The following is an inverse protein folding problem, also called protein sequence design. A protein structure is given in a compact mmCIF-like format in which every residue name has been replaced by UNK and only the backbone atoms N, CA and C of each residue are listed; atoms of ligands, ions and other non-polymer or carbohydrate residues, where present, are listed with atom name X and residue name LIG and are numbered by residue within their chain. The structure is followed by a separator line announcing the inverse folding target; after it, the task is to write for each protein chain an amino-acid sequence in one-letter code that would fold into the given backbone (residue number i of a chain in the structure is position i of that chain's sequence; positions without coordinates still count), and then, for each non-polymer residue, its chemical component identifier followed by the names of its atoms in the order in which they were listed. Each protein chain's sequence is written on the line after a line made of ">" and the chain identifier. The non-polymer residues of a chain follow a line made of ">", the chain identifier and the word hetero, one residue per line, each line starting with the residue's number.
data_IF_843970325345
#
_entry.id   IF_843970325345
#
_cell.length_a   1.000
_cell.length_b   1.000
_cell.length_c   1.000
_cell.angle_alpha   90.00
_cell.angle_beta   90.00
_cell.angle_gamma   90.00
#
_symmetry.space_group_name_H-M   'P 1'
#
loop_
_entity.id
_entity.type
_entity.pdbx_description
1 polymer ?
#
# COMPACT_ATOMS: atom_id res chain seq x y z
N UNK A 1 21.33 53.63 20.43
CA UNK A 1 21.07 52.62 20.93
C UNK A 1 21.17 51.41 20.07
N UNK A 2 21.91 51.17 19.87
CA UNK A 2 22.35 49.48 19.07
C UNK A 2 21.14 48.92 18.82
N UNK A 3 20.24 48.54 17.87
CA UNK A 3 19.32 47.47 17.54
C UNK A 3 19.73 45.70 18.19
N UNK A 4 19.29 45.31 19.14
CA UNK A 4 19.31 43.60 19.46
C UNK A 4 18.77 43.03 18.41
N UNK A 5 20.05 42.53 17.15
CA UNK A 5 19.75 41.42 16.58
C UNK A 5 19.47 40.26 17.53
N UNK A 6 17.97 39.85 17.34
CA UNK A 6 17.58 38.31 17.64
C UNK A 6 17.97 37.24 16.56
N UNK A 7 19.22 36.92 17.75
CA UNK A 7 19.49 35.71 17.23
C UNK A 7 18.75 34.61 17.48
N UNK A 8 18.15 34.16 16.16
CA UNK A 8 17.17 33.00 16.04
C UNK A 8 18.50 31.87 15.95
N UNK A 9 18.70 31.23 17.31
CA UNK A 9 19.29 29.99 17.81
C UNK A 9 18.35 28.94 16.71
N UNK A 10 18.69 29.00 15.64
CA UNK A 10 17.35 27.77 15.00
C UNK A 10 18.06 26.58 14.97
N UNK A 11 17.60 25.27 16.36
CA UNK A 11 18.01 24.51 16.84
C UNK A 11 17.94 23.34 15.37
N UNK A 12 18.94 22.72 15.64
CA UNK A 12 19.58 21.49 14.32
C UNK A 12 17.88 21.00 14.36
N UNK A 13 17.87 20.52 12.88
CA UNK A 13 16.91 20.02 12.40
C UNK A 13 16.45 18.36 12.75
N UNK A 14 15.53 18.02 12.91
CA UNK A 14 14.85 16.76 12.85
C UNK A 14 15.28 16.08 11.74
N UNK A 15 16.18 14.97 11.66
CA UNK A 15 16.40 14.07 9.85
C UNK A 15 15.09 13.01 10.21
N UNK A 16 14.82 12.80 8.80
CA UNK A 16 13.74 11.70 8.71
C UNK A 16 14.45 11.49 7.06
N UNK A 17 14.77 10.16 7.17
CA UNK A 17 15.20 8.96 5.90
C UNK A 17 13.76 8.61 5.42
N UNK A 18 13.83 8.99 4.15
CA UNK A 18 13.07 8.56 3.04
C UNK A 18 13.77 8.26 1.98
N UNK A 19 13.27 6.50 1.82
CA UNK A 19 13.77 5.57 0.95
C UNK A 19 13.28 4.54 -0.24
N UNK A 20 12.40 6.02 -0.90
CA UNK A 20 12.04 5.13 -1.93
C UNK A 20 12.40 5.25 -3.65
N UNK A 21 12.10 4.22 -4.02
CA UNK A 21 12.67 4.13 -5.52
C UNK A 21 12.06 4.83 -6.47
N UNK A 22 12.75 5.89 -7.12
CA UNK A 22 12.32 7.06 -8.01
C UNK A 22 12.72 6.69 -9.44
N UNK A 23 13.06 5.35 -9.53
CA UNK A 23 13.55 4.53 -10.38
C UNK A 23 13.43 3.13 -10.99
N UNK A 24 13.42 2.10 -11.41
CA UNK A 24 13.23 0.90 -10.76
C UNK A 24 11.75 0.49 -11.49
N UNK A 25 11.85 -0.66 -11.18
CA UNK A 25 10.18 -1.33 -11.75
C UNK A 25 9.34 -1.28 -10.76
N UNK A 26 9.44 -0.87 -9.18
CA UNK A 26 8.14 0.02 -8.48
C UNK A 26 8.34 1.39 -8.59
N UNK A 27 8.73 2.30 -9.60
CA UNK A 27 9.35 3.74 -9.27
C UNK A 27 8.06 4.61 -9.58
N UNK A 28 6.72 3.15 -9.92
CA UNK A 28 5.10 4.38 -10.09
C UNK A 28 5.08 4.62 -8.68
N UNK A 29 4.94 3.78 -8.00
CA UNK A 29 4.03 3.95 -6.71
C UNK A 29 4.60 4.76 -5.50
N UNK A 30 6.10 3.47 -5.76
CA UNK A 30 7.32 4.48 -4.64
C UNK A 30 7.46 6.08 -4.90
N UNK A 31 7.50 6.68 -6.07
CA UNK A 31 7.19 8.10 -6.34
C UNK A 31 6.21 8.53 -5.66
N UNK A 32 4.85 8.00 -5.74
CA UNK A 32 3.48 8.46 -4.54
C UNK A 32 3.97 8.68 -3.18
N UNK A 33 4.78 7.36 -2.63
CA UNK A 33 4.69 7.32 -1.29
C UNK A 33 6.02 8.82 -0.85
N UNK A 34 7.14 8.52 -1.85
CA UNK A 34 8.02 9.91 -1.35
C UNK A 34 6.97 10.80 -1.05
N UNK A 35 6.33 11.24 -2.34
CA UNK A 35 6.36 12.58 -2.57
C UNK A 35 4.86 12.94 -1.70
N UNK A 36 4.38 11.59 -0.99
CA UNK A 36 3.24 11.77 0.34
C UNK A 36 3.92 12.49 1.44
N UNK A 37 5.57 11.89 2.04
CA UNK A 37 6.08 11.91 3.14
C UNK A 37 6.80 13.56 2.83
N UNK A 38 7.02 14.21 1.30
CA UNK A 38 7.37 15.32 1.10
C UNK A 38 6.20 16.31 1.78
N UNK A 39 4.80 15.96 1.25
CA UNK A 39 3.66 16.93 1.54
C UNK A 39 3.45 16.74 3.20
N UNK A 40 3.13 15.46 3.14
CA UNK A 40 3.42 15.56 4.77
C UNK A 40 4.56 16.60 6.06
N UNK A 41 5.60 16.32 5.33
CA UNK A 41 7.08 16.88 6.15
C UNK A 41 6.53 18.38 5.97
N UNK A 42 6.34 18.78 4.65
CA UNK A 42 5.97 20.32 4.39
C UNK A 42 4.80 21.21 5.03
N UNK A 43 4.17 19.81 5.30
CA UNK A 43 2.99 20.08 6.49
C UNK A 43 2.74 20.73 7.85
N UNK A 44 3.54 19.37 8.41
CA UNK A 44 4.52 19.97 9.45
C UNK A 44 5.12 20.95 10.07
N UNK A 45 6.06 21.18 9.18
CA UNK A 45 7.25 22.31 8.80
C UNK A 45 6.05 23.56 8.92
N UNK A 46 5.37 24.29 8.19
CA UNK A 46 4.00 24.94 7.99
C UNK A 46 3.76 25.52 9.21
N UNK A 47 3.62 24.05 10.06
CA UNK A 47 2.77 24.14 11.93
C UNK A 47 4.01 24.60 12.69
N UNK A 48 5.29 24.97 12.32
CA UNK A 48 6.15 25.31 13.35
C UNK A 48 7.13 23.43 13.18
N UNK A 49 7.37 22.79 12.51
CA UNK A 49 7.83 21.50 12.84
C UNK A 49 7.75 21.04 13.77
N UNK A 50 8.58 19.69 14.57
CA UNK A 50 8.59 19.35 15.71
C UNK A 50 9.68 19.94 16.93
N UNK A 51 9.16 19.76 18.31
CA UNK A 51 9.56 20.14 18.89
C UNK A 51 10.56 21.93 18.84
N UNK A 52 9.46 22.50 17.89
CA UNK A 52 10.27 23.85 17.65
C UNK A 52 11.53 23.90 16.69
N UNK A 53 11.80 22.81 15.89
CA UNK A 53 12.48 21.92 14.85
C UNK A 53 12.46 21.71 13.79
N UNK A 54 13.20 22.46 12.25
CA UNK A 54 12.58 21.96 11.03
C UNK A 54 12.89 20.61 10.91
N UNK A 55 11.62 19.46 10.04
CA UNK A 55 11.43 18.42 9.75
C UNK A 55 12.69 18.67 8.56
N UNK A 56 13.87 18.00 8.45
CA UNK A 56 14.88 17.50 7.03
C UNK A 56 14.48 16.63 6.59
N UNK A 57 14.17 15.98 5.50
CA UNK A 57 14.19 14.47 4.49
C UNK A 57 15.79 14.69 3.97
N UNK A 58 15.80 13.13 4.45
CA UNK A 58 17.05 12.67 3.86
C UNK A 58 16.66 11.84 2.87
N UNK A 59 16.65 12.17 1.02
CA UNK A 59 16.19 11.30 0.18
C UNK A 59 17.37 10.60 0.13
N UNK A 60 16.50 8.78 -0.53
CA UNK A 60 17.23 8.27 -1.31
C UNK A 60 16.74 7.71 -2.37
N UNK A 61 17.52 7.18 -3.74
CA UNK A 61 16.99 6.41 -4.64
C UNK A 61 17.52 5.30 -5.33
N UNK A 62 17.01 3.83 -3.88
CA UNK A 62 17.73 2.33 -4.20
C UNK A 62 17.37 1.77 -5.12
N UNK A 63 16.78 2.20 -6.41
CA UNK A 63 16.18 1.79 -7.61
C UNK A 63 15.50 0.29 -7.76
N UNK A 64 14.22 0.05 -6.69
CA UNK A 64 14.08 -1.33 -6.92
C UNK A 64 15.50 -2.22 -6.03
N UNK A 65 16.54 -2.01 -5.91
CA UNK A 65 17.38 -3.29 -5.68
C UNK A 65 17.63 -3.27 -3.67
N UNK A 66 17.47 -4.84 -3.52
CA UNK A 66 17.52 -4.67 -2.10
C UNK A 66 18.48 -4.20 -2.15
N UNK A 67 20.05 -5.07 -2.60
CA UNK A 67 21.33 -4.12 -1.71
C UNK A 67 21.65 -2.57 -1.62
N UNK A 68 20.89 -2.13 -2.61
CA UNK A 68 20.71 -0.76 -2.67
C UNK A 68 20.17 -0.35 -1.27
N UNK A 69 19.00 -1.06 -0.85
CA UNK A 69 18.00 -0.81 -0.25
C UNK A 69 18.74 -0.52 1.75
N UNK A 70 19.81 -1.55 1.58
CA UNK A 70 20.63 -1.75 2.80
C UNK A 70 21.59 -1.32 3.04
N UNK A 71 22.20 -0.89 1.63
CA UNK A 71 23.70 0.00 1.92
C UNK A 71 23.25 1.47 2.29
N UNK A 72 22.11 2.05 1.25
CA UNK A 72 21.79 3.37 2.38
C UNK A 72 21.19 3.47 3.23
N UNK A 73 20.19 2.59 3.89
CA UNK A 73 19.50 2.29 4.84
C UNK A 73 20.88 2.65 6.12
N UNK A 74 22.57 2.02 5.73
CA UNK A 74 23.38 2.15 6.88
C UNK A 74 24.00 3.62 6.68
N UNK A 75 23.94 4.09 5.18
CA UNK A 75 24.45 5.53 4.81
C UNK A 75 23.72 6.39 5.83
N UNK A 76 22.26 6.42 5.94
CA UNK A 76 21.38 7.53 6.10
C UNK A 76 21.30 7.50 7.83
N UNK A 77 22.27 6.29 8.33
CA UNK A 77 22.04 5.83 10.03
C UNK A 77 23.60 6.44 10.26
N UNK A 78 24.69 6.01 9.08
CA UNK A 78 26.14 6.69 9.76
C UNK A 78 26.40 7.80 9.46
N UNK A 79 26.25 7.91 8.79
CA UNK A 79 26.76 9.34 8.00
C UNK A 79 25.89 10.44 7.77
N UNK A 80 24.43 10.33 8.05
CA UNK A 80 23.42 11.62 8.13
C UNK A 80 23.00 11.71 9.98
N UNK A 81 23.26 10.36 10.97
CA UNK A 81 22.57 10.65 12.06
C UNK A 81 21.59 10.01 12.30
N UNK A 82 20.97 9.66 10.90
CA UNK A 82 18.89 9.01 10.32
C UNK A 82 18.58 8.05 11.52
N UNK A 83 17.60 8.11 12.28
CA UNK A 83 17.08 6.91 13.07
C UNK A 83 15.91 6.61 12.70
N UNK A 84 14.93 7.35 11.75
CA UNK A 84 13.33 7.52 12.22
C UNK A 84 13.30 7.54 10.52
N UNK A 85 13.44 6.53 9.78
CA UNK A 85 13.25 5.86 8.37
C UNK A 85 11.66 5.40 7.34
N UNK A 86 10.96 6.15 6.23
CA UNK A 86 10.12 6.02 5.71
C UNK A 86 10.63 5.16 4.51
N UNK A 87 10.11 3.81 4.54
CA UNK A 87 10.42 3.97 3.17
C UNK A 87 10.10 2.13 2.93
N UNK A 88 10.81 1.64 1.79
CA UNK A 88 10.80 0.23 1.32
C UNK A 88 9.16 -0.13 0.44
N UNK A 89 9.34 -0.87 -0.66
CA UNK A 89 7.98 -1.15 -1.06
C UNK A 89 7.80 -2.77 -1.13
N UNK A 90 8.74 -3.23 -1.88
CA UNK A 90 9.03 -4.91 -1.50
C UNK A 90 9.28 -5.26 -0.76
N UNK A 91 8.45 -6.08 -0.17
CA UNK A 91 9.44 -7.18 0.77
C UNK A 91 10.46 -7.83 1.11
N UNK A 92 11.08 -8.36 -0.16
CA UNK A 92 12.73 -8.53 -0.48
C UNK A 92 13.59 -7.05 -0.33
N UNK A 93 13.19 -5.76 -0.18
CA UNK A 93 13.86 -4.43 -0.05
C UNK A 93 13.60 -4.24 1.76
N UNK A 94 12.26 -4.62 2.06
CA UNK A 94 11.98 -4.51 3.66
C UNK A 94 13.08 -5.56 4.26
N UNK A 95 13.20 -7.31 3.66
CA UNK A 95 13.72 -7.81 4.37
C UNK A 95 15.18 -7.45 4.40
N UNK A 96 15.78 -7.09 3.73
CA UNK A 96 17.37 -6.44 3.40
C UNK A 96 17.70 -5.53 4.40
N UNK A 97 16.15 -4.67 4.95
CA UNK A 97 16.63 -3.22 5.55
C UNK A 97 16.71 -3.59 7.18
N UNK A 98 15.39 -4.62 7.57
CA UNK A 98 15.17 -5.10 8.89
C UNK A 98 16.48 -5.29 9.75
N UNK A 99 17.99 -6.02 9.18
CA UNK A 99 18.79 -6.73 9.68
C UNK A 99 19.56 -5.08 10.20
N UNK A 100 19.73 -4.23 9.16
CA UNK A 100 20.51 -2.99 9.18
C UNK A 100 19.75 -2.41 10.30
N UNK A 101 18.17 -1.76 10.33
CA UNK A 101 17.61 -1.39 11.26
C UNK A 101 17.84 -1.31 12.87
N UNK A 102 17.59 -3.22 12.89
CA UNK A 102 17.70 -3.61 14.46
C UNK A 102 19.18 -3.49 14.86
N UNK A 103 20.13 -3.71 14.13
CA UNK A 103 21.44 -3.53 14.03
C UNK A 103 21.66 -2.53 15.15
N UNK A 104 21.11 -0.87 14.12
CA UNK A 104 21.56 0.45 14.54
C UNK A 104 20.65 0.91 15.58
N UNK A 105 19.71 0.17 15.93
CA UNK A 105 18.62 0.65 17.05
C UNK A 105 17.84 2.30 16.13
N UNK A 106 17.39 1.78 14.75
CA UNK A 106 16.55 2.57 13.71
C UNK A 106 15.17 2.41 13.70
N UNK A 107 14.26 3.00 13.30
CA UNK A 107 13.25 2.94 12.85
C UNK A 107 12.73 3.02 11.15
N UNK A 108 12.18 1.57 10.90
CA UNK A 108 11.71 1.52 9.29
C UNK A 108 10.10 1.78 9.72
N UNK A 109 9.49 3.17 9.39
CA UNK A 109 7.96 2.46 8.81
C UNK A 109 7.60 2.39 7.38
N UNK A 110 7.14 1.82 7.22
CA UNK A 110 6.55 0.53 6.19
C UNK A 110 5.26 0.55 5.74
N UNK A 111 5.22 1.14 4.37
CA UNK A 111 3.79 1.63 3.91
C UNK A 111 3.08 0.83 2.75
N UNK A 112 3.36 -0.23 2.53
CA UNK A 112 2.85 -1.10 1.96
C UNK A 112 2.34 -2.48 1.93
N UNK A 113 1.02 -2.62 1.58
CA UNK A 113 0.59 -4.02 1.68
C UNK A 113 1.36 -5.35 1.53
N UNK A 114 1.51 -6.57 2.32
CA UNK A 114 2.10 -7.15 2.38
C UNK A 114 2.04 -8.65 2.57
N UNK A 115 2.97 -9.86 2.54
CA UNK A 115 2.26 -11.16 3.05
C UNK A 115 2.43 -11.43 4.33
N UNK A 116 2.39 -10.99 5.26
CA UNK A 116 2.62 -11.37 6.88
C UNK A 116 3.73 -11.80 6.96
N UNK A 117 3.55 -12.49 8.13
CA UNK A 117 4.55 -13.49 8.44
C UNK A 117 5.95 -12.83 9.05
N UNK A 118 6.16 -11.81 9.31
CA UNK A 118 7.24 -10.46 9.92
C UNK A 118 6.69 -10.09 11.41
N UNK A 119 7.85 -9.74 12.11
CA UNK A 119 7.31 -8.70 13.12
C UNK A 119 9.29 -8.82 13.46
N UNK A 120 8.98 -7.35 13.58
CA UNK A 120 10.36 -6.55 13.99
C UNK A 120 9.71 -5.22 15.22
N UNK A 121 10.53 -5.35 16.29
CA UNK A 121 10.50 -4.30 17.21
C UNK A 121 10.80 -2.79 16.44
N UNK A 122 11.69 -2.57 15.68
CA UNK A 122 11.96 -1.70 14.79
C UNK A 122 11.17 -1.16 13.88
N UNK A 123 10.13 -2.02 13.48
CA UNK A 123 9.13 -1.79 11.80
C UNK A 123 7.97 -1.29 12.64
N UNK A 124 7.16 -0.82 11.88
CA UNK A 124 5.78 -0.22 11.91
C UNK A 124 5.19 -0.27 10.53
N UNK A 125 4.38 -1.33 10.46
CA UNK A 125 3.71 -1.58 8.85
C UNK A 125 2.59 -0.74 9.02
N UNK A 126 2.07 0.12 7.68
CA UNK A 126 1.16 0.79 7.58
C UNK A 126 0.09 0.38 6.31
N UNK A 127 0.62 -1.02 5.59
CA UNK A 127 0.04 -1.24 5.14
C UNK A 127 -0.61 -2.54 5.22
N UNK A 128 -1.24 -3.01 4.21
CA UNK A 128 -2.51 -3.69 4.55
C UNK A 128 -1.42 -5.34 4.90
N UNK A 129 -2.24 -6.24 5.96
CA UNK A 129 -1.79 -7.52 6.63
C UNK A 129 -2.62 -8.70 5.74
N UNK A 130 -2.43 -9.77 5.78
CA UNK A 130 -3.44 -10.88 4.98
C UNK A 130 -4.81 -10.92 4.98
N UNK A 131 -5.17 -10.86 6.79
CA UNK A 131 -6.67 -10.63 7.16
C UNK A 131 -7.24 -9.33 7.05
N UNK A 132 -6.49 -8.44 6.63
CA UNK A 132 -6.94 -7.26 5.83
C UNK A 132 -7.08 -6.88 4.59
N UNK A 133 -6.51 -8.01 3.54
CA UNK A 133 -6.45 -8.22 1.96
C UNK A 133 -6.79 -9.38 1.00
N UNK A 134 -6.57 -10.13 1.29
CA UNK A 134 -6.26 -11.66 1.18
C UNK A 134 -7.68 -12.01 1.44
N UNK A 135 -7.83 -12.11 2.66
CA UNK A 135 -8.77 -12.89 3.15
C UNK A 135 -10.30 -12.16 2.85
N UNK A 136 -10.83 -11.03 2.75
CA UNK A 136 -11.48 -10.43 2.56
C UNK A 136 -11.75 -10.63 0.78
N UNK A 137 -10.65 -10.60 0.04
CA UNK A 137 -11.21 -10.25 -1.42
C UNK A 137 -11.44 -12.39 -1.69
N UNK A 138 -10.67 -13.39 -1.46
CA UNK A 138 -11.43 -14.30 -1.14
C UNK A 138 -13.02 -14.45 -0.97
N UNK A 139 -13.15 -14.16 -0.25
CA UNK A 139 -14.67 -14.37 0.57
C UNK A 139 -15.29 -13.45 -0.46
N UNK A 140 -15.14 -12.33 -0.90
CA UNK A 140 -15.92 -11.56 -1.97
C UNK A 140 -15.83 -12.66 -3.15
N UNK A 141 -14.91 -12.56 -4.26
CA UNK A 141 -15.07 -13.44 -5.34
C UNK A 141 -15.15 -14.93 -4.96
N UNK A 142 -15.34 -15.31 -3.89
CA UNK A 142 -15.95 -17.09 -4.24
C UNK A 142 -17.28 -16.79 -3.97
N UNK A 143 -17.68 -15.89 -3.21
CA UNK A 143 -19.07 -15.58 -3.03
C UNK A 143 -20.12 -15.00 -4.66
N UNK A 144 -19.40 -13.84 -5.20
CA UNK A 144 -19.52 -13.24 -6.48
C UNK A 144 -19.39 -13.93 -7.56
N UNK A 145 -18.18 -14.69 -8.05
CA UNK A 145 -17.58 -14.63 -9.35
C UNK A 145 -17.16 -15.97 -9.51
N UNK A 146 -17.22 -16.86 -8.41
CA UNK A 146 -16.78 -18.23 -8.67
C UNK A 146 -16.11 -19.07 -8.09
N UNK A 147 -16.09 -20.23 -8.59
CA UNK A 147 -14.54 -21.23 -7.39
C UNK A 147 -13.63 -21.69 -7.81
N UNK A 148 -13.16 -21.16 -9.14
CA UNK A 148 -11.86 -21.48 -10.09
C UNK A 148 -11.14 -20.27 -10.15
N UNK A 149 -10.09 -20.36 -9.32
CA UNK A 149 -8.58 -19.87 -9.65
C UNK A 149 -7.80 -19.65 -10.54
N UNK A 150 -7.67 -18.98 -11.39
CA UNK A 150 -6.37 -18.70 -11.65
C UNK A 150 -4.85 -17.86 -11.16
N UNK A 151 -3.81 -18.17 -10.37
CA UNK A 151 -3.00 -17.38 -9.77
C UNK A 151 -1.84 -17.00 -10.74
N UNK A 152 -1.82 -15.59 -10.70
CA UNK A 152 -0.19 -14.93 -11.48
C UNK A 152 0.25 -14.01 -10.33
N UNK A 153 1.88 -14.13 -10.50
CA UNK A 153 2.49 -13.30 -9.53
C UNK A 153 3.91 -12.67 -9.74
N UNK A 154 4.74 -11.68 -9.46
CA UNK A 154 6.09 -11.64 -9.33
C UNK A 154 6.68 -12.39 -9.44
N UNK A 155 8.24 -13.12 -9.75
CA UNK A 155 9.01 -13.86 -9.09
C UNK A 155 9.86 -13.14 -8.02
N UNK A 156 9.20 -13.04 -6.66
CA UNK A 156 9.74 -12.86 -5.77
C UNK A 156 8.98 -13.35 -4.26
N UNK A 157 9.44 -13.23 -3.19
CA UNK A 157 9.13 -13.59 -1.88
C UNK A 157 7.62 -13.56 -1.95
N UNK A 158 6.92 -11.94 -1.96
CA UNK A 158 6.08 -11.80 -1.47
C UNK A 158 4.81 -12.68 -2.23
N UNK A 159 4.76 -12.46 -3.55
CA UNK A 159 3.75 -13.01 -4.80
C UNK A 159 3.47 -14.62 -4.27
N UNK A 160 4.49 -15.02 -3.95
CA UNK A 160 4.52 -16.75 -3.11
C UNK A 160 3.79 -17.29 -2.11
N UNK A 161 4.44 -16.11 -1.19
CA UNK A 161 3.01 -16.26 0.31
C UNK A 161 1.98 -15.65 0.06
N UNK A 162 1.57 -14.67 -0.51
CA UNK A 162 0.26 -14.20 -0.64
C UNK A 162 -0.25 -14.91 -2.22
N UNK A 163 0.28 -15.55 -2.92
CA UNK A 163 -0.63 -16.84 -3.35
C UNK A 163 -1.19 -17.97 -2.71
N UNK A 164 0.02 -18.62 -1.54
CA UNK A 164 -0.31 -19.16 -0.92
C UNK A 164 -1.34 -19.32 0.06
N UNK A 165 -1.54 -18.24 1.06
CA UNK A 165 -2.29 -17.59 1.83
C UNK A 165 -4.01 -17.68 1.07
N UNK A 166 -3.80 -17.22 -0.49
CA UNK A 166 -4.79 -16.99 -1.00
C UNK A 166 -5.57 -18.74 -1.69
N UNK A 167 -4.42 -19.44 -1.82
CA UNK A 167 -4.77 -20.78 -2.30
C UNK A 167 -5.10 -21.38 -1.14
N UNK A 168 -4.76 -21.43 0.21
CA UNK A 168 -5.29 -21.62 1.66
C UNK A 168 -6.65 -21.09 1.98
N UNK A 169 -6.77 -20.35 1.39
CA UNK A 169 -8.31 -19.50 1.62
C UNK A 169 -9.31 -19.84 0.44
N UNK A 170 -9.09 -20.47 -0.47
CA UNK A 170 -9.85 -20.87 -1.96
C UNK A 170 -10.29 -21.98 -1.64
N UNK A 171 -9.28 -23.36 -1.05
CA UNK A 171 -9.41 -24.66 -1.19
C UNK A 171 -10.51 -24.84 0.01
N UNK A 172 -9.65 -24.08 1.68
CA UNK A 172 -11.04 -24.16 2.31
C UNK A 172 -12.43 -24.34 2.53
N UNK A 173 -12.63 -22.91 1.36
CA UNK A 173 -13.99 -23.01 0.73
C UNK A 173 -14.63 -23.55 0.02
N UNK A 174 -13.55 -24.56 -0.62
CA UNK A 174 -14.60 -26.00 -1.90
C UNK A 174 -14.00 -25.19 -3.06
N UNK A 175 -13.78 -24.22 -2.94
CA UNK A 175 -12.91 -23.26 -4.36
C UNK A 175 -11.94 -24.41 -4.95
N UNK A 176 -11.42 -24.66 -6.55
CA UNK A 176 -10.26 -25.04 -6.65
C UNK A 176 -8.91 -23.48 -7.21
N UNK A 177 -7.59 -24.44 -7.15
CA UNK A 177 -6.56 -23.28 -7.73
C UNK A 177 -6.51 -24.32 -9.00
N UNK A 178 -7.12 -23.08 -10.42
CA UNK A 178 -6.73 -23.88 -11.46
C UNK A 178 -5.15 -23.94 -11.66
N UNK A 179 -4.61 -22.96 -11.74
CA UNK A 179 -2.89 -22.69 -11.71
C UNK A 179 -2.57 -21.87 -11.79
N UNK A 180 -0.99 -21.87 -11.17
CA UNK A 180 -0.57 -20.87 -10.03
C UNK A 180 0.82 -20.37 -11.78
N UNK A 181 1.31 -19.61 -11.70
CA UNK A 181 2.21 -18.26 -12.58
C UNK A 181 3.08 -17.67 -12.13
N UNK A 182 4.00 -17.58 -11.99
CA UNK A 182 5.39 -16.42 -11.70
C UNK A 182 5.68 -15.89 -12.85
N UNK A 183 6.10 -14.73 -13.11
CA UNK A 183 6.68 -13.83 -13.96
C UNK A 183 8.11 -13.01 -13.65
N UNK A 184 9.10 -13.55 -14.13
CA UNK A 184 10.13 -12.24 -13.57
C UNK A 184 9.82 -10.83 -13.27
N UNK A 185 10.27 -9.65 -12.62
CA UNK A 185 10.13 -8.80 -12.63
C UNK A 185 10.43 -7.45 -13.96
N UNK A 186 11.18 -7.95 -14.64
CA UNK A 186 11.39 -7.42 -16.14
C UNK A 186 10.97 -8.83 -17.22
N UNK A 187 10.26 -9.47 -16.91
CA UNK A 187 9.62 -10.42 -17.95
C UNK A 187 9.36 -9.41 -19.34
N UNK A 188 9.45 -9.60 -20.00
CA UNK A 188 8.92 -9.15 -21.79
C UNK A 188 7.67 -9.51 -22.00
N UNK A 189 6.95 -9.01 -22.74
CA UNK A 189 5.71 -8.72 -23.23
C UNK A 189 4.96 -9.99 -23.75
N UNK A 190 5.58 -11.00 -24.01
CA UNK A 190 5.14 -12.11 -24.90
C UNK A 190 5.06 -13.19 -23.88
N UNK A 191 6.03 -12.95 -22.07
CA UNK A 191 5.37 -14.04 -21.42
C UNK A 191 4.08 -13.59 -20.70
N UNK A 192 4.03 -11.89 -20.49
CA UNK A 192 2.53 -12.09 -20.36
C UNK A 192 1.06 -12.53 -21.67
N UNK A 193 1.94 -12.38 -22.78
CA UNK A 193 0.50 -12.54 -23.58
C UNK A 193 0.60 -14.82 -23.94
N UNK A 194 1.65 -15.12 -23.16
CA UNK A 194 1.56 -16.85 -22.79
C UNK A 194 0.41 -16.85 -21.71
N UNK A 195 1.04 -15.79 -20.66
CA UNK A 195 -0.31 -16.68 -19.47
C UNK A 195 -1.13 -16.25 -19.81
N UNK A 196 -1.36 -14.78 -20.73
CA UNK A 196 -3.25 -14.57 -20.50
C UNK A 196 -3.84 -16.11 -22.05
N UNK A 197 -3.04 -16.76 -22.92
CA UNK A 197 -3.41 -17.65 -23.54
C UNK A 197 -4.02 -18.73 -22.45
N UNK A 198 -2.98 -19.30 -21.59
CA UNK A 198 -2.96 -20.19 -20.72
C UNK A 198 -4.32 -20.02 -20.10
N UNK A 199 -4.75 -18.66 -19.58
CA UNK A 199 -5.73 -18.67 -18.74
C UNK A 199 -7.07 -18.56 -19.90
N UNK A 200 -7.02 -17.95 -20.67
CA UNK A 200 -8.32 -18.16 -21.97
C UNK A 200 -8.65 -19.95 -22.25
N UNK A 201 -7.59 -20.43 -22.20
CA UNK A 201 -7.55 -21.90 -22.68
C UNK A 201 -8.41 -22.41 -21.33
N UNK A 202 -7.76 -22.54 -20.18
CA UNK A 202 -8.15 -22.60 -18.74
C UNK A 202 -9.89 -22.78 -18.19
N UNK A 203 -10.12 -21.31 -18.49
CA UNK A 203 -11.49 -20.39 -18.45
C UNK A 203 -11.61 -20.54 -16.68
N UNK A 204 -10.54 -19.72 -16.45
CA UNK A 204 -11.14 -20.12 -14.34
C UNK A 204 -11.93 -19.02 -14.20
N UNK A 205 -12.99 -19.09 -13.34
CA UNK A 205 -13.54 -17.98 -12.74
C UNK A 205 -13.29 -16.73 -12.75
N UNK A 206 -12.15 -16.36 -11.98
CA UNK A 206 -11.45 -15.39 -11.82
C UNK A 206 -9.73 -15.39 -11.90
N UNK A 207 -8.83 -14.30 -11.79
CA UNK A 207 -7.85 -14.65 -11.59
C UNK A 207 -7.27 -13.65 -10.08
N UNK A 208 -6.24 -14.09 -9.88
CA UNK A 208 -5.66 -13.67 -8.59
C UNK A 208 -4.58 -13.24 -9.27
N UNK A 209 -4.12 -12.06 -8.88
CA UNK A 209 -2.62 -10.98 -9.29
C UNK A 209 -2.08 -10.42 -8.39
N UNK A 210 -1.08 -11.20 -7.87
CA UNK A 210 0.21 -10.41 -6.98
C UNK A 210 1.57 -10.17 -7.46
N UNK A 211 0.83 -9.78 -9.32
CA UNK A 211 2.06 -9.13 -10.13
C UNK A 211 2.38 -7.48 -9.63
N UNK A 212 3.87 -6.86 -9.79
CA UNK A 212 4.00 -5.73 -8.88
C UNK A 212 4.34 -4.69 -10.13
N UNK A 213 4.70 -3.53 -9.93
CA UNK A 213 5.11 -2.51 -10.68
C UNK A 213 4.85 -2.10 -11.75
N UNK A 214 5.35 -2.54 -12.91
CA UNK A 214 5.46 -2.44 -14.52
C UNK A 214 4.71 -3.53 -15.01
N UNK A 215 4.98 -4.91 -14.23
CA UNK A 215 4.49 -5.80 -14.60
C UNK A 215 2.86 -5.33 -15.04
N UNK A 216 2.22 -4.79 -13.89
CA UNK A 216 0.29 -4.77 -13.58
C UNK A 216 -0.15 -4.14 -14.81
N UNK A 217 0.31 -3.77 -15.58
CA UNK A 217 -0.01 -2.77 -17.01
C UNK A 217 0.07 -3.76 -18.11
N UNK A 218 1.54 -4.33 -18.22
CA UNK A 218 1.67 -5.65 -18.94
C UNK A 218 0.69 -6.86 -18.68
N UNK A 219 0.52 -7.05 -17.90
CA UNK A 219 -0.75 -8.28 -17.59
C UNK A 219 -2.25 -7.73 -17.63
N UNK A 220 -2.63 -6.40 -17.80
CA UNK A 220 -3.91 -6.44 -18.04
C UNK A 220 -4.15 -5.81 -19.59
N UNK A 221 -3.01 -5.51 -20.10
CA UNK A 221 -2.74 -5.60 -21.57
C UNK A 221 -2.60 -6.89 -22.34
N UNK A 222 -2.10 -7.78 -21.96
CA UNK A 222 -2.36 -8.82 -22.10
C UNK A 222 -3.65 -10.38 -21.79
N UNK A 223 -4.16 -9.78 -21.01
CA UNK A 223 -5.80 -9.96 -20.57
C UNK A 223 -6.16 -9.57 -21.86
N UNK A 224 -6.47 -8.10 -22.01
CA UNK A 224 -7.29 -7.49 -23.16
C UNK A 224 -7.17 -8.19 -24.72
N UNK A 225 -5.41 -8.17 -24.94
CA UNK A 225 -5.25 -8.40 -26.46
C UNK A 225 -5.85 -10.07 -26.67
N UNK A 226 -6.02 -11.05 -25.62
CA UNK A 226 -6.37 -12.67 -25.82
C UNK A 226 -7.95 -12.25 -25.84
N UNK A 227 -8.83 -11.25 -25.99
CA UNK A 227 -9.93 -10.87 -26.02
C UNK A 227 -11.13 -11.42 -24.34
N UNK A 228 -10.19 -11.34 -23.09
CA UNK A 228 -10.90 -11.90 -22.02
C UNK A 228 -11.61 -10.65 -21.72
N UNK A 229 -12.81 -10.48 -20.88
CA UNK A 229 -14.24 -9.67 -20.31
C UNK A 229 -13.77 -9.85 -18.78
N UNK A 230 -13.45 -8.41 -18.23
CA UNK A 230 -13.49 -8.29 -16.95
C UNK A 230 -14.18 -8.71 -15.76
N UNK A 231 -15.30 -8.13 -16.90
CA UNK A 231 -16.46 -8.15 -16.09
C UNK A 231 -17.33 -10.36 -15.65
N UNK A 232 -16.64 -10.90 -16.93
CA UNK A 232 -16.69 -12.42 -16.50
C UNK A 232 -15.61 -13.02 -16.03
N UNK A 233 -14.02 -12.43 -16.21
CA UNK A 233 -13.78 -13.33 -15.91
C UNK A 233 -12.31 -12.20 -15.11
N UNK A 234 -12.78 -11.19 -14.19
CA UNK A 234 -12.22 -10.21 -13.57
C UNK A 234 -10.48 -10.29 -12.79
N UNK A 235 -9.61 -9.76 -13.53
CA UNK A 235 -8.12 -9.99 -12.52
C UNK A 235 -8.44 -9.18 -10.74
N UNK A 236 -8.34 -9.91 -9.84
CA UNK A 236 -8.56 -9.52 -8.74
C UNK A 236 -7.32 -9.25 -8.16
N UNK A 237 -6.80 -8.45 -7.31
CA UNK A 237 -5.65 -7.63 -6.75
C UNK A 237 -5.62 -7.20 -5.17
N UNK A 238 -4.49 -7.11 -4.96
CA UNK A 238 -4.45 -6.56 -3.69
C UNK A 238 -3.12 -5.39 -3.80
N UNK A 239 -2.65 -5.44 -4.94
CA UNK A 239 -1.67 -4.66 -5.31
C UNK A 239 -1.59 -3.20 -6.80
N UNK A 240 -2.81 -3.71 -7.36
CA UNK A 240 -3.37 -2.61 -8.23
C UNK A 240 -3.92 -1.60 -7.62
N UNK A 241 -3.37 0.01 -8.09
CA UNK A 241 -3.70 0.81 -7.43
C UNK A 241 -4.37 2.12 -8.95
N UNK A 242 -4.98 3.57 -8.28
CA UNK A 242 -4.81 4.32 -9.17
C UNK A 242 -3.18 4.73 -9.80
N UNK A 243 -2.61 4.52 -9.17
CA UNK A 243 -0.86 4.62 -10.01
C UNK A 243 -0.99 3.71 -10.94
N UNK A 244 -1.04 2.41 -11.00
CA UNK A 244 -1.19 1.72 -12.04
C UNK A 244 -2.39 2.09 -13.02
N UNK A 245 -3.09 2.53 -12.83
CA UNK A 245 -4.57 2.38 -13.85
C UNK A 245 -4.09 3.88 -14.45
N UNK A 246 -3.35 5.01 -13.68
CA UNK A 246 -3.18 6.14 -14.57
C UNK A 246 -2.07 5.58 -15.26
N UNK A 247 -1.35 5.00 -15.29
CA UNK A 247 -0.60 4.56 -16.25
C UNK A 247 -0.67 3.76 -17.42
N UNK A 248 -1.80 2.57 -16.90
CA UNK A 248 -2.39 1.98 -18.17
C UNK A 248 -3.15 2.33 -18.86
N UNK A 249 -4.41 3.26 -18.41
CA UNK A 249 -5.87 4.13 -18.74
C UNK A 249 -6.98 3.04 -18.19
N UNK A 250 -7.71 4.03 -17.88
CA UNK A 250 -8.89 3.53 -17.64
C UNK A 250 -9.57 2.30 -18.70
N UNK A 251 -9.45 1.76 -19.99
CA UNK A 251 -10.25 1.56 -20.27
C UNK A 251 -9.35 0.01 -20.30
N UNK A 252 -8.11 -0.71 -20.01
CA UNK A 252 -7.64 -1.44 -19.62
C UNK A 252 -7.67 -2.22 -17.88
N UNK A 253 -8.41 -1.01 -17.42
CA UNK A 253 -8.30 -1.77 -16.02
C UNK A 253 -9.68 -1.58 -15.77
N UNK A 254 -10.63 -1.12 -16.61
CA UNK A 254 -12.18 -1.06 -16.01
C UNK A 254 -12.73 -2.77 -15.66
N UNK A 255 -13.50 -2.93 -14.91
CA UNK A 255 -14.07 -4.24 -14.57
C UNK A 255 -13.34 -4.91 -13.75
N UNK A 256 -12.12 -4.66 -13.63
CA UNK A 256 -10.72 -5.37 -12.63
C UNK A 256 -11.30 -4.86 -11.15
N UNK A 257 -10.82 -5.67 -9.78
CA UNK A 257 -11.10 -5.47 -8.55
C UNK A 257 -9.81 -5.15 -7.64
N UNK A 258 -9.84 -4.49 -6.74
CA UNK A 258 -8.78 -4.52 -6.12
C UNK A 258 -9.62 -4.26 -4.38
N UNK A 259 -8.66 -5.09 -3.29
CA UNK A 259 -9.00 -5.00 -1.87
C UNK A 259 -7.72 -3.68 -1.46
N UNK A 260 -8.12 -2.85 -0.76
CA UNK A 260 -7.24 -1.96 0.08
C UNK A 260 -8.20 -1.00 0.98
N UNK A 261 -7.60 -0.96 1.73
CA UNK A 261 -8.01 0.23 2.72
C UNK A 261 -8.54 1.49 2.09
N UNK A 262 -7.70 1.90 1.20
CA UNK A 262 -8.05 3.39 0.60
C UNK A 262 -8.05 3.42 -0.93
N UNK A 263 -9.18 4.02 -1.34
CA UNK A 263 -9.39 4.04 -2.37
C UNK A 263 -9.14 5.69 -3.07
N UNK A 264 -8.94 6.36 -4.24
CA UNK A 264 -9.10 7.73 -3.84
C UNK A 264 -10.43 8.42 -3.93
N UNK A 265 -11.56 7.36 -4.39
CA UNK A 265 -12.91 7.31 -4.61
C UNK A 265 -13.52 8.22 -2.88
N UNK A 266 -13.18 8.09 -1.82
CA UNK A 266 -13.66 7.74 -0.36
C UNK A 266 -13.95 9.27 -0.05
N UNK A 267 -15.33 9.19 -0.13
CA UNK A 267 -15.94 10.72 -0.17
C UNK A 267 -15.73 10.86 1.52
N UNK A 268 -14.87 11.78 1.72
CA UNK A 268 -14.81 12.15 3.13
C UNK A 268 -14.12 13.36 2.82
N UNK A 269 -14.24 14.48 4.00
CA UNK A 269 -13.39 15.80 3.81
C UNK A 269 -11.84 15.61 4.24
N UNK A 270 -11.35 14.47 4.67
CA UNK A 270 -10.13 14.60 4.57
C UNK A 270 -9.16 14.05 3.69
N UNK A 271 -9.93 13.41 3.16
CA UNK A 271 -9.46 12.65 1.79
C UNK A 271 -9.83 13.90 0.64
N UNK A 272 -10.70 14.52 0.79
CA UNK A 272 -10.59 15.64 -0.41
C UNK A 272 -9.54 16.60 -0.14
N UNK A 273 -9.47 16.80 0.91
CA UNK A 273 -8.54 18.46 1.29
C UNK A 273 -7.06 17.58 0.78
N UNK A 274 -6.81 16.47 1.56
CA UNK A 274 -5.32 15.75 1.30
C UNK A 274 -5.04 15.24 -0.50
N UNK A 275 -6.02 15.30 -1.41
CA UNK A 275 -5.66 14.99 -2.33
C UNK A 275 -5.90 16.07 -2.88
N UNK A 276 -6.54 17.35 -2.79
CA UNK A 276 -6.49 18.76 -3.05
C UNK A 276 -4.79 19.43 -2.57
N UNK A 277 -4.44 19.29 -1.69
CA UNK A 277 -3.62 19.85 -1.46
C UNK A 277 -1.81 18.97 -1.98
N UNK A 278 -1.99 17.47 -2.51
CA UNK A 278 -1.15 16.64 -3.32
C UNK A 278 -1.63 17.23 -4.51
N UNK A 279 -1.88 17.62 -5.03
CA UNK A 279 -2.26 18.41 -6.50
C UNK A 279 -1.68 19.60 -6.37
N UNK A 280 -2.44 20.44 -5.64
CA UNK A 280 -1.66 21.57 -5.70
C UNK A 280 -0.06 21.87 -5.75
N UNK A 281 0.78 20.97 -5.19
CA UNK A 281 2.13 20.74 -5.13
C UNK A 281 2.36 19.86 -5.79
N UNK A 282 2.06 19.03 -6.36
CA UNK A 282 2.85 18.00 -7.48
C UNK A 282 2.08 18.10 -8.75
N UNK A 283 0.93 18.39 -8.88
CA UNK A 283 0.33 18.81 -10.16
C UNK A 283 -0.89 18.12 -10.10
N UNK A 284 -2.20 18.47 -11.21
CA UNK A 284 -3.69 17.62 -11.12
C UNK A 284 -3.91 16.87 -11.64
N UNK A 285 -2.44 16.07 -12.44
CA UNK A 285 -2.60 14.33 -12.96
C UNK A 285 -1.95 13.75 -12.14
N UNK A 286 -1.64 14.21 -10.94
CA UNK A 286 -1.24 13.28 -9.63
C UNK A 286 -2.53 13.05 -9.22
N UNK A 287 -2.47 11.17 -9.07
CA UNK A 287 -3.26 9.86 -8.19
C UNK A 287 -3.07 9.88 -6.77
N UNK A 288 -3.57 10.34 -5.95
CA UNK A 288 -3.47 9.14 -4.72
C UNK A 288 -3.95 7.71 -4.48
N UNK A 289 -2.78 6.94 -4.09
CA UNK A 289 -3.13 5.59 -4.01
C UNK A 289 -3.14 4.87 -2.59
N UNK A 290 -3.57 3.71 -2.43
CA UNK A 290 -3.16 3.03 -0.84
C UNK A 290 -2.06 3.21 -0.50
N UNK A 291 -0.60 2.92 -1.72
CA UNK A 291 0.35 3.24 -0.44
C UNK A 291 0.92 4.59 -0.34
N UNK A 292 0.08 5.43 -1.30
CA UNK A 292 0.62 7.02 -1.03
C UNK A 292 -0.02 7.43 0.49
N UNK A 293 -1.49 6.76 0.87
CA UNK A 293 -1.97 7.19 1.70
C UNK A 293 -1.27 6.60 3.24
N UNK A 294 -0.65 5.71 2.91
CA UNK A 294 -0.13 4.43 3.92
C UNK A 294 1.17 5.66 4.39
N UNK A 295 2.19 6.19 3.40
CA UNK A 295 3.01 6.69 3.86
C UNK A 295 2.84 7.86 4.20
N UNK A 296 1.83 8.71 3.60
CA UNK A 296 1.27 10.09 4.47
C UNK A 296 0.90 10.24 6.04
N UNK A 297 -0.14 9.28 6.11
CA UNK A 297 -0.70 9.24 7.46
C UNK A 297 0.58 8.77 8.77
N UNK A 298 1.49 7.89 7.99
CA UNK A 298 2.84 7.25 9.13
C UNK A 298 3.31 8.37 8.89
N UNK A 299 3.71 9.52 8.37
CA UNK A 299 4.92 10.58 8.34
C UNK A 299 4.20 11.56 9.46
N UNK A 300 2.49 11.50 9.36
CA UNK A 300 2.00 12.56 10.42
C UNK A 300 1.79 11.84 12.02
N UNK A 301 1.51 10.49 12.03
CA UNK A 301 1.51 9.87 12.90
C UNK A 301 2.78 10.06 13.45
N UNK A 302 4.05 9.79 13.14
CA UNK A 302 5.78 9.69 13.37
C UNK A 302 5.60 10.71 14.31
N UNK A 303 5.08 12.60 13.32
CA UNK A 303 4.87 13.69 13.71
C UNK A 303 4.16 13.49 15.21
N UNK A 304 3.08 13.29 15.17
CA UNK A 304 2.40 13.37 16.67
C UNK A 304 3.08 12.59 17.56
N UNK A 305 3.63 11.28 17.06
CA UNK A 305 4.65 10.60 18.60
C UNK A 305 5.69 11.46 19.04
N UNK A 306 6.51 11.85 18.09
CA UNK A 306 7.47 13.09 18.60
C UNK A 306 6.81 14.14 19.24
N UNK A 307 5.90 14.72 19.11
CA UNK A 307 4.99 15.72 20.00
C UNK A 307 4.51 15.39 21.60
N UNK A 308 3.79 14.54 21.63
CA UNK A 308 3.59 13.41 22.72
C UNK A 308 4.66 12.90 23.74
N UNK A 309 5.95 12.15 22.99
CA UNK A 309 6.34 12.05 24.11
C UNK A 309 7.76 13.38 24.08
N UNK A 310 7.62 14.13 23.69
CA UNK A 310 8.98 15.42 23.92
C UNK A 310 10.11 14.97 23.04
N UNK A 311 10.25 14.11 22.44
CA UNK A 311 11.59 13.33 21.93
C UNK A 311 11.84 12.31 20.64
N UNK A 312 12.89 12.73 19.46
CA UNK A 312 12.64 12.16 18.01
C UNK A 312 13.36 11.31 18.91
N UNK A 313 14.07 10.67 19.67
CA UNK A 313 14.87 9.02 20.01
C UNK A 313 13.95 7.75 19.98
N UNK A 314 14.74 6.88 19.71
CA UNK A 314 14.02 5.93 19.03
C UNK A 314 13.09 5.04 20.30
N UNK A 315 14.06 5.20 21.77
CA UNK A 315 13.08 4.00 22.37
C UNK A 315 12.29 4.88 23.49
N UNK A 316 12.17 6.89 23.39
CA UNK A 316 10.88 7.01 23.78
C UNK A 316 9.51 6.63 22.69
N UNK A 317 9.81 6.99 21.12
CA UNK A 317 8.77 6.51 20.35
C UNK A 317 8.38 5.08 20.21
N UNK A 318 9.25 4.49 20.46
CA UNK A 318 8.61 2.72 20.72
C UNK A 318 7.88 2.47 21.83
N UNK A 319 7.52 2.99 22.80
CA UNK A 319 6.97 3.18 24.08
C UNK A 319 5.26 4.12 23.37
N UNK A 320 5.84 4.96 22.43
CA UNK A 320 4.03 5.50 22.39
C UNK A 320 3.60 5.47 20.93
N UNK A 321 4.30 4.80 20.41
CA UNK A 321 3.42 4.55 18.92
C UNK A 321 2.67 3.38 19.08
N UNK A 322 2.88 2.57 19.83
CA UNK A 322 1.78 1.73 19.78
C UNK A 322 0.62 2.29 21.15
N UNK A 323 -0.73 1.92 20.23
CA UNK A 323 -1.87 2.21 20.47
C UNK A 323 -2.14 3.79 19.92
N UNK A 324 -1.16 4.54 19.41
CA UNK A 324 -1.37 5.67 18.98
C UNK A 324 -2.34 5.49 17.61
N UNK A 325 -3.38 6.45 17.60
CA UNK A 325 -4.57 6.95 17.28
C UNK A 325 -4.34 8.11 15.73
N UNK A 326 -4.70 8.02 14.91
CA UNK A 326 -4.55 9.10 13.82
C UNK A 326 -5.94 9.25 12.92
N UNK A 327 -6.47 10.45 12.54
CA UNK A 327 -7.38 10.41 11.65
C UNK A 327 -6.93 10.74 10.14
N UNK A 328 -7.38 9.53 9.25
CA UNK A 328 -6.61 9.01 8.10
C UNK A 328 -6.94 9.76 7.04
N UNK A 329 -6.91 9.67 5.50
CA UNK A 329 -7.96 9.98 4.30
C UNK A 329 -8.79 8.97 4.35
N UNK A 330 -8.31 7.54 4.81
CA UNK A 330 -9.05 6.88 4.97
C UNK A 330 -10.23 6.36 5.94
N UNK A 331 -9.91 6.99 7.20
CA UNK A 331 -11.13 7.08 8.06
C UNK A 331 -9.86 6.71 9.61
N UNK A 332 -10.15 6.66 10.38
CA UNK A 332 -9.24 6.10 11.67
C UNK A 332 -8.35 5.03 11.16
N UNK A 333 -7.25 5.18 11.90
CA UNK A 333 -6.11 4.37 11.87
C UNK A 333 -5.45 4.27 13.41
N UNK A 334 -5.14 2.94 14.00
CA UNK A 334 -4.29 2.77 14.89
C UNK A 334 -3.42 2.01 14.76
N UNK A 335 -2.42 1.63 15.60
CA UNK A 335 -0.98 1.23 15.25
C UNK A 335 -1.16 0.27 16.74
N UNK A 336 -1.27 -1.28 16.41
CA UNK A 336 -1.64 -2.48 17.23
C UNK A 336 -0.46 -2.29 18.06
N UNK A 337 -0.91 -2.68 19.57
CA UNK A 337 -0.26 -2.34 20.91
C UNK A 337 1.34 -3.55 20.72
N UNK A 338 0.74 -4.61 19.88
CA UNK A 338 1.64 -5.83 20.23
C UNK A 338 2.57 -6.46 18.87
N UNK A 339 2.12 -5.58 17.68
CA UNK A 339 2.86 -6.58 16.59
C UNK A 339 2.74 -5.49 15.89
N UNK A 340 2.77 -4.06 15.90
CA UNK A 340 3.60 -3.05 15.49
C UNK A 340 2.95 -2.61 13.74
N UNK A 341 1.59 -3.28 13.08
CA UNK A 341 0.98 -3.71 12.58
C UNK A 341 -0.20 -2.08 12.79
N UNK A 342 -1.05 -1.82 11.65
CA UNK A 342 -2.09 -0.69 11.54
C UNK A 342 -3.20 -1.22 11.70
N UNK A 343 -4.79 -0.68 12.44
CA UNK A 343 -5.77 -1.51 12.17
C UNK A 343 -5.82 -0.40 10.81
N UNK A 344 -6.97 -0.99 10.01
CA UNK A 344 -7.31 -0.25 9.07
C UNK A 344 -8.50 -0.43 8.49
N UNK A 345 -9.50 -0.31 7.14
CA UNK A 345 -10.96 -0.34 6.80
C UNK A 345 -11.09 -1.00 5.75
N UNK A 346 -11.04 -1.53 5.32
CA UNK A 346 -11.07 -2.98 4.28
C UNK A 346 -12.16 -2.29 3.43
N UNK A 347 -12.10 -2.18 1.84
CA UNK A 347 -12.72 -2.13 1.32
C UNK A 347 -12.67 -3.12 -0.54
N UNK A 348 -13.88 -3.08 -0.93
CA UNK A 348 -13.53 -3.67 -2.30
C UNK A 348 -13.63 -2.71 -3.20
N UNK A 349 -13.24 -2.47 -4.16
CA UNK A 349 -13.25 -1.46 -5.43
C UNK A 349 -13.35 -1.91 -6.89
N UNK A 350 -14.00 -1.59 -7.70
CA UNK A 350 -14.32 -2.18 -8.74
C UNK A 350 -13.74 -1.05 -9.84
N UNK A 351 -12.99 -1.16 -10.71
CA UNK A 351 -12.39 0.35 -11.61
C UNK A 351 -13.59 0.40 -12.30
N UNK A 352 -14.06 1.55 -12.56
CA UNK A 352 -14.95 2.45 -13.38
C UNK A 352 -14.43 2.84 -14.48
N UNK A 353 -14.98 3.58 -15.60
CA UNK A 353 -14.79 4.30 -16.68
C UNK A 353 -13.61 5.46 -16.48
N UNK A 354 -13.97 5.81 -15.73
CA UNK A 354 -12.52 6.95 -15.21
C UNK A 354 -11.39 6.50 -14.95
N UNK A 355 -11.55 5.45 -14.82
CA UNK A 355 -9.97 4.72 -13.60
C UNK A 355 -10.19 5.15 -12.25
N UNK A 356 -11.47 4.90 -11.85
CA UNK A 356 -11.28 5.46 -10.36
C UNK A 356 -12.11 4.04 -9.62
N UNK A 357 -12.14 3.51 -8.26
CA UNK A 357 -12.81 2.98 -7.48
C UNK A 357 -14.31 2.92 -6.84
N UNK A 358 -15.05 2.59 -7.50
CA UNK A 358 -16.79 2.15 -7.40
C UNK A 358 -16.61 1.20 -6.31
N UNK A 359 -16.72 1.83 -4.88
CA UNK A 359 -16.92 1.08 -3.97
C UNK A 359 -17.65 0.06 -3.58
N UNK A 360 -17.82 -1.92 -3.72
CA UNK A 360 -18.40 -2.36 -3.30
C UNK A 360 -19.01 -2.79 -2.32
N UNK A 361 -17.91 -3.34 -1.38
CA UNK A 361 -17.88 -3.47 -0.42
C UNK A 361 -17.02 -2.91 0.76
N UNK A 362 -17.56 -2.30 2.41
CA UNK A 362 -16.60 -1.94 3.03
C UNK A 362 -16.77 -2.70 4.68
N UNK A 363 -15.72 -2.39 4.92
CA UNK A 363 -15.61 -2.89 6.47
C UNK A 363 -16.26 -1.93 7.24
N UNK A 364 -17.16 -2.11 8.45
CA UNK A 364 -18.16 -1.48 9.70
C UNK A 364 -16.97 -0.29 9.70
N UNK A 365 -16.08 -0.45 10.18
CA UNK A 365 -14.71 -0.13 11.10
C UNK A 365 -12.82 -0.68 10.50
N UNK A 366 -12.45 -0.33 11.44
CA UNK A 366 -10.78 -0.38 11.27
C UNK A 366 -10.83 -2.04 11.42
N UNK A 367 -10.39 -2.60 11.30
CA UNK A 367 -10.01 -3.94 11.07
C UNK A 367 -8.52 -4.16 11.99
N UNK A 368 -7.93 -5.11 12.74
CA UNK A 368 -7.15 -5.46 13.91
C UNK A 368 -6.22 -5.78 12.66
N UNK A 369 -5.37 -5.71 12.14
CA UNK A 369 -4.15 -6.97 11.19
C UNK A 369 -3.76 -8.00 11.87
N UNK A 370 -4.09 -8.97 11.66
CA UNK A 370 -3.67 -10.21 11.91
C UNK A 370 -2.56 -10.62 11.26
N UNK A 371 -1.07 -10.62 11.35
CA UNK A 371 -0.20 -10.66 10.35
C UNK A 371 0.24 -12.14 9.60
N UNK A 372 -0.92 -12.93 10.87
CA UNK A 372 0.42 -14.44 10.87
C UNK A 372 -1.06 -15.24 10.45
N UNK A 373 -2.41 -14.89 10.00
CA UNK A 373 -3.53 -15.18 9.54
C UNK A 373 -3.90 -16.40 10.25
N UNK A 374 -3.99 -15.83 11.83
CA UNK A 374 -4.64 -17.43 12.44
C UNK A 374 -5.87 -17.90 12.29
N UNK A 375 -6.79 -16.75 11.69
CA UNK A 375 -8.03 -16.92 11.59
C UNK A 375 -8.42 -17.06 10.40
N UNK A 376 -8.96 -17.65 9.12
CA UNK A 376 -9.37 -17.95 8.05
C UNK A 376 -10.75 -17.60 7.94
N UNK A 377 -11.91 -17.32 8.87
CA UNK A 377 -13.14 -16.61 9.11
C UNK A 377 -13.56 -15.50 8.08
N UNK A 378 -14.44 -15.53 7.31
CA UNK A 378 -14.77 -14.56 6.44
C UNK A 378 -15.56 -14.07 7.06
N UNK A 379 -14.95 -12.54 7.11
CA UNK A 379 -15.61 -11.00 7.72
C UNK A 379 -16.93 -11.46 7.78
N UNK A 380 -18.09 -10.48 8.60
CA UNK A 380 -19.28 -10.50 8.84
C UNK A 380 -19.88 -9.51 7.33
N UNK A 381 -19.27 -8.53 7.61
CA UNK A 381 -19.70 -7.70 6.65
C UNK A 381 -19.69 -8.14 4.41
N UNK A 382 -18.89 -8.85 4.55
CA UNK A 382 -19.08 -9.78 3.18
C UNK A 382 -20.00 -11.09 2.91
N UNK A 383 -20.47 -11.28 4.20
CA UNK A 383 -22.00 -12.07 4.24
C UNK A 383 -23.44 -11.26 4.01
N UNK A 384 -23.20 -9.87 3.75
CA UNK A 384 -24.52 -9.39 3.26
C UNK A 384 -24.61 -8.95 1.76
N UNK A 385 -25.46 -9.38 1.17
CA UNK A 385 -25.44 -9.48 -0.45
C UNK A 385 -25.70 -7.58 -0.96
N UNK A 386 -24.79 -7.42 -1.86
CA UNK A 386 -24.41 -6.05 -2.39
C UNK A 386 -26.25 -5.28 -3.09
N UNK A 387 -26.94 -4.51 -1.80
CA UNK A 387 -28.11 -3.96 -2.66
C UNK A 387 -27.91 -3.72 -3.69
N UNK A 388 -28.25 -4.64 -4.75
CA UNK A 388 -28.09 -4.02 -6.53
C UNK A 388 -29.53 -2.75 -6.22
N UNK A 389 -28.80 -1.36 -6.49
CA UNK A 389 -29.59 -0.64 -6.98
C UNK A 389 -30.60 -0.93 -8.11
N UNK A 390 -31.51 -1.07 -8.22
CA UNK A 390 -32.40 -1.16 -9.67
C UNK A 390 -32.45 0.28 -9.33
N UNK A 391 -31.74 0.72 -10.78
CA UNK A 391 -31.48 2.02 -11.90
C UNK A 391 -33.54 1.95 -11.82
N UNK A 392 -33.97 2.57 -11.74
CA UNK A 392 -35.51 2.99 -12.70
C UNK A 392 -35.67 2.60 -13.54
N UNK A 393 -36.02 1.97 -14.46
CA UNK A 393 -36.42 1.86 -15.49
C UNK A 393 -37.51 3.16 -15.60
N UNK A 394 -36.63 3.98 -16.37
CA UNK A 394 -36.90 5.46 -17.40
C UNK A 394 -38.18 5.06 -18.20
N UNK A 395 -39.39 5.29 -18.04
CA UNK A 395 -40.40 5.51 -19.07
C UNK A 395 -40.29 5.29 -20.46
N UNK A 396 -40.63 4.91 -21.30
CA UNK A 396 -40.95 4.64 -22.88
C UNK A 396 -41.15 5.69 -23.22
#
# INVERSE_FOLDING_TARGET
>A
MPGQTMNHDTKAPIRIGVLYSTSGVTSTVERSQQQAVVLAAEEINRQGGLLGRPVELVLRNPQSNPRLYARMTEELILDHDVRLILGCYMSSTRKAVIPVVERHNALLFYATPYEGFEYSRNVFCAGAAPNQNSLPLAGFMLSNHGSRVWMVGSDYICPYESNRVMSDLVLERGGEKTAETYLPLDAPWEGYVEVARRIRAAQPDFIFSTVVGQGIPLLHRAFASVGLDPYRMPIASHMTSEAEIALMGAELAEGHLTCAAYFQSIDSDVNRDAIQRYRERFGDAEVTNMCWEAAYFQMHMLGDAVRRVGSDEVEPLLRILPGLEHEAPQGRVRIDEHNHHTYLQQRIGRVNRLGQFDILASAPGFVKADPYVVSHSTPDWLARPARTRTVPEAER
#
